data_IF_300226015521
#
_entry.id   IF_300226015521
#
_cell.length_a   1.000
_cell.length_b   1.000
_cell.length_c   1.000
_cell.angle_alpha   90.00
_cell.angle_beta   90.00
_cell.angle_gamma   90.00
#
_symmetry.space_group_name_H-M   'P 1'
#
loop_
_entity.id
_entity.type
_entity.pdbx_description
1 polymer ?
#
# COMPACT_ATOMS: atom_id res chain seq x y z
N UNK A 1 8.71 -11.72 21.57
CA UNK A 1 7.90 -11.00 20.99
C UNK A 1 8.50 -9.80 20.39
N UNK A 2 7.71 -9.38 19.08
CA UNK A 2 8.30 -7.87 18.21
C UNK A 2 7.51 -7.17 18.92
N UNK A 3 8.48 -6.12 18.42
CA UNK A 3 7.47 -4.36 19.17
C UNK A 3 7.34 -3.60 18.00
N UNK A 4 6.77 -3.02 17.60
CA UNK A 4 6.78 -2.33 16.69
C UNK A 4 6.88 -0.81 16.73
N UNK A 5 8.02 -0.19 16.41
CA UNK A 5 7.95 1.49 17.32
C UNK A 5 6.63 2.20 16.13
N UNK A 6 6.76 3.29 17.33
CA UNK A 6 5.34 4.40 16.79
C UNK A 6 5.58 4.53 15.90
N UNK A 7 6.68 4.99 15.18
CA UNK A 7 6.79 5.64 13.52
C UNK A 7 6.67 4.20 12.71
N UNK A 8 6.60 3.13 13.16
CA UNK A 8 6.40 2.25 11.83
C UNK A 8 4.70 1.53 11.93
N UNK A 9 4.65 2.12 13.13
CA UNK A 9 2.74 1.78 13.41
C UNK A 9 2.15 3.11 12.63
N UNK A 10 2.73 4.23 12.65
CA UNK A 10 2.26 5.33 12.05
C UNK A 10 2.05 4.99 10.20
N UNK A 11 3.14 4.41 9.85
CA UNK A 11 3.36 4.01 8.87
C UNK A 11 2.40 3.02 8.28
N UNK A 12 2.17 2.17 9.14
CA UNK A 12 1.49 0.91 8.95
C UNK A 12 -0.26 2.01 8.67
N UNK A 13 -0.43 2.75 9.45
CA UNK A 13 -1.79 3.19 9.39
C UNK A 13 -2.20 4.05 8.37
N UNK A 14 -0.59 5.00 7.46
CA UNK A 14 -1.17 5.73 6.82
C UNK A 14 -1.40 5.18 4.98
N UNK A 15 -0.43 3.66 5.47
CA UNK A 15 -1.10 2.65 4.23
C UNK A 15 -1.98 2.49 4.24
N UNK A 16 -3.02 1.92 5.29
CA UNK A 16 -4.04 2.13 5.49
C UNK A 16 -5.07 3.05 4.68
N UNK A 17 -5.12 3.65 5.69
CA UNK A 17 -5.58 4.83 4.59
C UNK A 17 -5.89 5.10 3.61
N UNK A 18 -4.42 5.44 2.48
CA UNK A 18 -4.12 4.92 1.49
C UNK A 18 -4.52 4.25 0.56
N UNK A 19 -4.87 3.06 0.94
CA UNK A 19 -5.41 1.91 0.43
C UNK A 19 -6.85 2.10 0.20
N UNK A 20 -7.19 2.60 1.66
CA UNK A 20 -9.09 3.27 1.37
C UNK A 20 -9.44 4.34 0.55
N UNK A 21 -8.04 5.72 0.17
CA UNK A 21 -8.48 6.33 -0.81
C UNK A 21 -8.42 6.01 -2.29
N UNK A 22 -7.25 4.91 -2.67
CA UNK A 22 -7.20 4.04 -3.50
C UNK A 22 -8.56 3.72 -4.19
N UNK A 23 -9.29 3.18 -2.86
CA UNK A 23 -10.50 2.17 -3.19
C UNK A 23 -11.96 3.46 -3.72
N UNK A 24 -11.86 4.44 -3.36
CA UNK A 24 -12.56 5.75 -2.86
C UNK A 24 -12.39 6.20 -4.44
N UNK A 25 -12.00 6.80 -4.93
CA UNK A 25 -11.03 7.38 -5.27
C UNK A 25 -10.24 7.89 -6.96
N UNK A 26 -10.20 6.43 -6.93
CA UNK A 26 -9.72 5.71 -7.89
C UNK A 26 -10.13 4.60 -8.72
N UNK A 27 -9.57 4.31 -9.97
CA UNK A 27 -10.52 3.10 -10.56
C UNK A 27 -9.54 1.94 -10.32
N UNK A 28 -8.35 1.90 -9.44
CA UNK A 28 -7.68 0.89 -9.09
C UNK A 28 -8.44 0.45 -7.63
N UNK A 29 -7.88 -0.78 -7.73
CA UNK A 29 -8.68 -1.74 -6.22
C UNK A 29 -7.89 -2.26 -5.47
N UNK A 30 -7.21 -1.75 -4.28
CA UNK A 30 -6.29 -1.94 -3.18
C UNK A 30 -6.85 -2.58 -2.06
N UNK A 31 -5.69 -3.86 -1.54
CA UNK A 31 -6.22 -5.06 -0.63
C UNK A 31 -5.13 -4.86 0.36
N UNK A 32 -5.54 -4.70 1.55
CA UNK A 32 -4.75 -4.93 3.03
C UNK A 32 -5.22 -6.20 3.82
N UNK A 33 -4.55 -6.85 3.95
CA UNK A 33 -4.40 -8.19 4.68
C UNK A 33 -3.29 -8.39 6.01
N UNK A 34 -3.82 -8.13 7.41
CA UNK A 34 -2.86 -8.04 8.49
C UNK A 34 -3.04 -9.33 8.80
N UNK A 35 -2.14 -10.53 9.32
CA UNK A 35 -1.98 -11.60 9.91
C UNK A 35 -1.50 -11.54 11.24
N UNK A 36 -2.00 -11.16 12.25
CA UNK A 36 -1.35 -10.99 13.42
C UNK A 36 -0.40 -12.36 14.40
N UNK A 37 -0.86 -13.74 14.35
CA UNK A 37 -0.37 -14.36 14.55
C UNK A 37 1.68 -15.13 13.82
N UNK A 38 1.56 -14.20 12.93
CA UNK A 38 2.60 -14.09 12.14
C UNK A 38 3.43 -12.95 11.82
N UNK A 39 2.83 -11.50 12.40
CA UNK A 39 3.49 -10.77 12.27
C UNK A 39 3.18 -10.20 10.54
N UNK A 40 2.36 -10.62 9.44
CA UNK A 40 2.26 -10.77 8.40
C UNK A 40 1.71 -9.48 7.61
N UNK A 41 1.89 -8.77 7.11
CA UNK A 41 1.46 -7.69 6.18
C UNK A 41 1.15 -8.26 4.78
N UNK A 42 -0.12 -7.88 4.51
CA UNK A 42 0.15 -7.95 2.82
C UNK A 42 -0.96 -6.56 2.35
N UNK A 43 -0.21 -6.28 0.96
CA UNK A 43 -0.94 -5.52 0.39
C UNK A 43 -0.46 -5.84 -1.19
N UNK A 44 -2.21 -5.50 -1.86
CA UNK A 44 -2.17 -5.59 -3.47
C UNK A 44 -2.98 -4.42 -3.86
N UNK A 45 -2.48 -4.22 -5.06
CA UNK A 45 -2.97 -3.25 -5.94
C UNK A 45 -3.51 -3.50 -7.33
N UNK A 46 -4.55 -3.95 -7.38
CA UNK A 46 -5.03 -4.51 -9.35
C UNK A 46 -5.62 -3.61 -9.77
N UNK A 47 -5.65 -3.83 -10.87
CA UNK A 47 -6.05 -2.48 -12.19
C UNK A 47 -7.31 -1.74 -11.78
N UNK A 48 -8.67 -2.68 -11.65
CA UNK A 48 -9.91 -1.99 -12.22
C UNK A 48 -10.85 -3.32 -10.66
N UNK A 49 -11.73 -2.69 -10.51
CA UNK A 49 -12.70 -3.55 -9.39
C UNK A 49 -13.50 -4.79 -10.34
N UNK A 50 -13.35 -4.38 -11.54
CA UNK A 50 -14.03 -5.55 -12.39
C UNK A 50 -12.91 -6.50 -12.56
N UNK A 51 -11.74 -6.04 -12.87
CA UNK A 51 -9.83 -6.96 -12.75
C UNK A 51 -9.51 -7.01 -11.78
N UNK A 52 -10.24 -7.14 -10.40
CA UNK A 52 -9.49 -7.61 -9.65
C UNK A 52 -8.61 -8.43 -9.21
N UNK A 53 -8.65 -9.89 -10.31
CA UNK A 53 -7.09 -10.82 -10.11
C UNK A 53 -6.40 -10.37 -10.71
N UNK A 54 -5.68 -9.04 -11.71
CA UNK A 54 -5.12 -8.54 -12.20
C UNK A 54 -4.21 -8.07 -11.41
N UNK A 55 -3.08 -8.31 -10.81
CA UNK A 55 -2.71 -7.56 -9.72
C UNK A 55 -1.51 -6.68 -10.08
N UNK A 56 -1.38 -5.50 -10.21
CA UNK A 56 0.16 -4.47 -11.08
C UNK A 56 0.78 -4.56 -10.16
N UNK A 57 0.69 -4.79 -8.68
CA UNK A 57 1.60 -4.04 -7.04
C UNK A 57 1.22 -5.35 -6.28
N UNK A 58 2.45 -5.85 -6.27
CA UNK A 58 1.91 -7.01 -4.45
C UNK A 58 3.25 -6.98 -3.20
N UNK A 59 2.86 -6.68 -2.25
CA UNK A 59 3.70 -7.12 -1.05
C UNK A 59 3.54 -7.73 -0.03
N UNK A 60 4.13 -8.31 0.03
CA UNK A 60 3.86 -8.84 1.33
C UNK A 60 5.56 -8.84 2.48
N UNK A 61 4.30 -8.50 3.74
CA UNK A 61 6.09 -8.79 4.74
C UNK A 61 5.66 -9.29 6.03
N UNK A 62 6.70 -9.98 6.28
CA UNK A 62 6.61 -10.53 7.81
C UNK A 62 7.19 -9.79 8.02
N UNK A 63 7.05 -9.01 9.44
CA UNK A 63 7.75 -7.71 10.04
C UNK A 63 8.81 -7.97 10.93
N UNK A 64 8.69 -9.19 11.69
CA UNK A 64 9.35 -9.50 12.70
C UNK A 64 10.58 -10.18 12.14
N UNK A 65 10.68 -10.39 11.10
CA UNK A 65 11.86 -10.79 9.77
C UNK A 65 13.21 -8.96 9.67
N UNK A 66 12.29 -8.17 10.14
CA UNK A 66 12.93 -7.25 9.95
C UNK A 66 13.82 -6.34 11.61
N UNK A 67 14.93 -5.45 11.07
CA UNK A 67 14.91 -4.05 12.17
C UNK A 67 14.22 -3.23 11.95
N UNK A 68 13.95 -2.67 13.48
CA UNK A 68 12.85 -1.81 12.98
C UNK A 68 13.32 -0.63 11.62
N UNK A 69 14.56 -0.07 11.68
CA UNK A 69 14.80 0.54 10.26
C UNK A 69 14.42 0.14 9.45
N UNK A 70 14.76 -1.19 9.37
CA UNK A 70 14.65 -1.66 8.12
C UNK A 70 13.71 -1.81 7.65
N UNK A 71 12.71 -2.48 8.88
CA UNK A 71 11.19 -2.28 8.45
C UNK A 71 10.56 -0.47 7.91
N UNK A 72 11.52 0.14 8.87
CA UNK A 72 10.89 1.54 8.01
C UNK A 72 11.45 1.75 6.68
N UNK A 73 12.16 1.81 6.43
CA UNK A 73 12.12 1.33 5.08
C UNK A 73 11.11 1.19 3.81
N UNK A 74 11.43 -0.41 4.32
CA UNK A 74 10.06 -1.03 3.66
C UNK A 74 8.60 -0.71 3.63
N UNK A 75 8.50 0.18 4.95
CA UNK A 75 6.78 0.33 4.70
C UNK A 75 6.93 1.52 4.20
N UNK A 76 8.34 2.23 4.19
CA UNK A 76 7.93 3.93 3.24
C UNK A 76 7.77 3.41 1.88
N UNK A 77 8.54 2.64 1.33
CA UNK A 77 8.65 1.86 0.13
C UNK A 77 6.77 1.98 -0.21
N UNK A 78 6.41 1.52 0.17
CA UNK A 78 5.29 0.86 -0.04
C UNK A 78 4.35 2.40 -0.05
N UNK A 79 4.77 2.95 1.19
CA UNK A 79 3.90 4.02 1.16
C UNK A 79 3.70 5.13 0.09
N UNK A 80 5.33 5.08 -0.51
CA UNK A 80 5.51 6.07 -1.54
C UNK A 80 4.90 5.23 -2.83
N UNK A 81 4.85 3.83 -3.06
CA UNK A 81 4.69 3.35 -4.23
C UNK A 81 2.62 3.44 -4.14
N UNK A 82 2.02 3.28 -3.17
CA UNK A 82 1.01 3.24 -2.77
C UNK A 82 0.16 4.91 -3.21
N UNK A 83 0.99 5.72 -2.59
CA UNK A 83 1.01 7.24 -2.77
C UNK A 83 0.67 7.66 -4.53
N UNK A 84 1.87 6.50 -5.25
CA UNK A 84 2.16 7.18 -6.98
C UNK A 84 0.91 6.55 -7.47
N UNK A 85 0.29 5.17 -7.48
CA UNK A 85 -0.83 5.54 -7.46
C UNK A 85 -2.32 5.95 -7.21
N UNK A 86 -2.08 6.67 -6.01
CA UNK A 86 -3.75 7.24 -5.64
C UNK A 86 -3.31 8.70 -6.62
N UNK A 87 -2.08 9.19 -6.80
CA UNK A 87 -1.88 10.12 -7.35
C UNK A 87 -1.68 10.60 -9.24
N UNK A 88 -1.06 8.66 -9.49
CA UNK A 88 -0.99 8.73 -11.01
C UNK A 88 -2.67 8.89 -11.72
N UNK A 89 -3.70 8.34 -10.90
CA UNK A 89 -5.08 8.29 -11.21
C UNK A 89 -5.36 9.65 -11.91
N UNK A 90 -5.18 10.38 -11.18
CA UNK A 90 -5.41 11.98 -11.13
C UNK A 90 -4.00 12.86 -12.19
N UNK A 91 -2.95 12.02 -12.18
CA UNK A 91 -2.40 12.47 -13.32
C UNK A 91 -2.53 12.55 -14.74
N UNK A 92 -2.62 10.82 -14.77
CA UNK A 92 -3.48 10.11 -16.08
C UNK A 92 -4.53 11.21 -16.38
N UNK A 93 -5.26 11.35 -15.82
CA UNK A 93 -6.28 12.41 -16.24
C UNK A 93 -6.45 13.68 -16.77
N UNK A 94 -5.39 14.29 -16.16
CA UNK A 94 -4.61 15.39 -16.20
C UNK A 94 -3.80 15.63 -17.81
N UNK A 95 -3.14 13.67 -17.70
CA UNK A 95 -2.57 14.25 -18.94
C UNK A 95 -3.26 14.16 -20.20
N UNK A 96 -4.40 13.10 -20.48
CA UNK A 96 -5.24 13.21 -21.33
C UNK A 96 -5.81 14.45 -21.80
N UNK A 97 -5.84 15.19 -20.93
CA UNK A 97 -6.33 16.78 -20.83
C UNK A 97 -5.64 17.66 -21.35
N UNK A 98 -4.22 17.51 -21.09
CA UNK A 98 -2.95 18.41 -21.53
C UNK A 98 -2.95 18.09 -22.98
N UNK A 99 -2.99 16.71 -23.92
CA UNK A 99 -2.48 16.10 -24.77
C UNK A 99 -3.62 16.61 -26.13
#
# INVERSE_FOLDING_TARGET
>A
MMKISYENKELIRHIQDICWRINQYTDYVAFYHFSGHVNGFDIRVCKSKEDYNNRIYAKELYMNLFEDDELYNELSEILETLQGYENGSKEVQVSETSI
#
